data_IF_371498596778
#
_entry.id   IF_371498596778
#
_cell.length_a   1.000
_cell.length_b   1.000
_cell.length_c   1.000
_cell.angle_alpha   90.00
_cell.angle_beta   90.00
_cell.angle_gamma   90.00
#
_symmetry.space_group_name_H-M   'P 1'
#
loop_
_entity.id
_entity.type
_entity.pdbx_description
1 polymer ?
#
# COMPACT_ATOMS: atom_id res chain seq x y z
N UNK A 1 1.18 6.92 -0.70
CA UNK A 1 3.13 6.12 -0.96
C UNK A 1 3.21 4.90 0.57
N UNK A 2 3.15 5.62 1.83
CA UNK A 2 3.72 5.33 2.80
C UNK A 2 2.54 3.65 3.50
N UNK A 3 1.43 4.14 3.25
CA UNK A 3 0.20 2.87 3.43
C UNK A 3 0.09 1.52 2.40
N UNK A 4 1.16 2.22 0.96
CA UNK A 4 0.83 1.27 -0.24
C UNK A 4 -0.63 1.23 -0.35
N UNK A 5 -1.58 2.30 -0.59
CA UNK A 5 -2.55 2.29 -1.44
C UNK A 5 -2.53 2.27 -2.96
N UNK A 6 -2.78 1.19 -3.56
CA UNK A 6 -2.40 0.37 -5.09
C UNK A 6 -3.93 0.80 -5.27
N UNK A 7 -4.80 0.21 -4.93
CA UNK A 7 -6.48 0.90 -5.37
C UNK A 7 -6.66 2.69 -5.30
N UNK A 8 -5.78 2.90 -5.51
CA UNK A 8 -5.54 5.20 -6.30
C UNK A 8 -5.42 5.39 -7.63
N UNK A 9 -4.69 6.63 -7.06
CA UNK A 9 -3.97 7.53 -7.74
C UNK A 9 -3.23 6.75 -8.68
N UNK A 10 -2.14 6.10 -7.93
CA UNK A 10 -0.79 5.54 -7.80
C UNK A 10 -0.69 4.29 -8.92
N UNK A 11 -1.75 3.41 -9.31
CA UNK A 11 -1.88 2.56 -9.76
C UNK A 11 -2.54 2.57 -11.20
N UNK A 12 -2.38 1.67 -12.00
CA UNK A 12 -3.37 1.27 -13.34
C UNK A 12 -4.55 1.69 -13.46
N UNK A 13 -5.48 1.33 -12.32
CA UNK A 13 -6.90 2.33 -11.98
C UNK A 13 -7.11 3.54 -12.07
N UNK A 14 -5.90 4.17 -10.93
CA UNK A 14 -6.14 5.60 -11.05
C UNK A 14 -7.78 5.84 -10.56
N UNK A 15 -8.25 5.84 -9.46
CA UNK A 15 -9.44 5.82 -8.48
C UNK A 15 -9.31 6.29 -7.49
N UNK A 16 -10.37 5.95 -7.04
CA UNK A 16 -10.76 6.53 -5.19
C UNK A 16 -10.07 7.54 -4.59
N UNK A 17 -10.29 8.87 -5.42
CA UNK A 17 -10.15 10.00 -5.16
C UNK A 17 -10.88 11.15 -5.40
N UNK A 18 -11.20 12.36 -5.10
CA UNK A 18 -11.66 13.55 -5.52
C UNK A 18 -10.74 14.61 -5.72
N UNK A 19 -10.88 14.98 -6.84
CA UNK A 19 -10.03 16.47 -7.08
C UNK A 19 -11.12 17.96 -6.71
N UNK A 20 -10.70 18.62 -5.76
CA UNK A 20 -11.13 19.48 -5.27
C UNK A 20 -10.22 20.84 -5.24
N UNK A 21 -10.77 21.58 -5.94
CA UNK A 21 -10.09 23.33 -6.16
C UNK A 21 -10.42 24.43 -5.49
N UNK A 22 -9.86 25.09 -5.30
CA UNK A 22 -10.35 26.29 -4.26
C UNK A 22 -9.18 27.20 -4.14
N UNK A 23 -9.69 28.00 -5.01
CA UNK A 23 -8.89 29.51 -4.92
C UNK A 23 -7.63 29.21 -6.26
N UNK A 24 -7.54 28.09 -6.99
CA UNK A 24 -6.62 27.93 -8.29
C UNK A 24 -6.11 27.27 -7.64
N UNK A 25 -6.17 26.47 -6.24
CA UNK A 25 -5.90 25.49 -5.70
C UNK A 25 -5.99 23.86 -6.11
N UNK A 26 -5.10 22.70 -6.49
CA UNK A 26 -6.06 21.43 -6.19
C UNK A 26 -5.61 21.02 -4.79
N UNK A 27 -6.69 20.18 -4.43
CA UNK A 27 -6.14 18.98 -3.76
C UNK A 27 -6.87 17.66 -4.05
N UNK A 28 -5.74 16.71 -3.86
CA UNK A 28 -6.19 14.89 -3.80
C UNK A 28 -6.85 14.77 -2.56
N UNK A 29 -8.52 14.46 -2.97
CA UNK A 29 -8.52 13.76 -1.20
C UNK A 29 -8.75 12.86 -1.66
N UNK A 30 -7.92 11.71 -1.51
CA UNK A 30 -8.22 10.08 -1.30
C UNK A 30 -9.44 9.09 -0.49
N UNK A 31 -10.02 8.18 -0.52
CA UNK A 31 -10.72 7.41 -0.28
C UNK A 31 -10.84 5.92 -0.37
N UNK A 32 -11.38 5.81 0.69
CA UNK A 32 -11.39 3.84 0.64
C UNK A 32 -9.95 3.24 0.62
N UNK A 33 -9.78 3.59 1.91
CA UNK A 33 -8.22 2.86 2.14
C UNK A 33 -8.41 1.12 2.61
N UNK A 34 -9.54 0.72 2.46
CA UNK A 34 -9.70 -0.56 2.96
C UNK A 34 -9.29 -1.91 2.38
N UNK A 35 -8.28 -1.52 0.95
CA UNK A 35 -7.30 -2.22 0.24
C UNK A 35 -5.88 -1.66 0.22
N UNK A 36 -5.38 -0.53 1.07
CA UNK A 36 -4.25 -0.08 1.61
C UNK A 36 -3.53 -0.89 2.61
N UNK A 37 -2.12 -1.06 2.18
CA UNK A 37 -1.18 -2.08 2.88
C UNK A 37 -0.66 -3.23 1.78
N UNK A 38 -1.28 -3.15 0.40
CA UNK A 38 -0.92 -3.84 -0.40
C UNK A 38 -2.23 -4.96 -0.61
N UNK A 39 -3.17 -4.62 -0.13
CA UNK A 39 -4.30 -5.49 0.14
C UNK A 39 -5.27 -5.66 -1.52
N UNK A 40 -4.60 -4.64 -2.63
CA UNK A 40 -4.89 -4.38 -3.71
C UNK A 40 -3.44 -4.72 -4.68
N UNK A 41 -3.13 -5.66 -5.65
CA UNK A 41 -1.90 -5.26 -6.45
C UNK A 41 -0.96 -4.86 -5.35
N UNK A 42 -0.68 -5.55 -4.65
CA UNK A 42 0.46 -5.44 -3.57
C UNK A 42 1.79 -6.23 -3.81
N UNK A 43 1.16 -7.32 -4.85
CA UNK A 43 2.34 -8.55 -5.13
C UNK A 43 2.52 -8.96 -3.66
N UNK A 44 3.92 -9.34 -3.43
CA UNK A 44 4.18 -10.30 -2.32
C UNK A 44 4.59 -8.70 -1.34
N UNK A 45 4.84 -9.91 0.19
CA UNK A 45 5.49 -8.86 0.94
C UNK A 45 6.68 -8.19 1.28
N UNK A 46 7.82 -8.30 0.81
CA UNK A 46 8.49 -7.60 0.12
C UNK A 46 8.05 -6.62 -0.79
N UNK A 47 7.37 -6.76 -2.00
CA UNK A 47 7.49 -5.68 -2.71
C UNK A 47 6.50 -4.35 -2.38
N UNK A 48 5.53 -4.80 -1.20
CA UNK A 48 4.87 -3.60 0.13
C UNK A 48 6.01 -3.12 1.00
N UNK A 49 6.69 -4.05 1.79
CA UNK A 49 7.74 -3.66 2.03
C UNK A 49 8.60 -2.25 2.07
N UNK A 50 9.25 -2.81 0.68
CA UNK A 50 10.40 -1.92 0.14
C UNK A 50 9.16 -0.85 -1.08
N UNK A 51 7.85 -0.80 -1.25
CA UNK A 51 7.49 0.07 -2.51
C UNK A 51 8.34 1.36 -2.39
N UNK A 52 8.67 1.58 -3.71
CA UNK A 52 9.73 2.67 -3.82
C UNK A 52 8.92 4.40 -3.42
N UNK A 53 9.96 4.98 -2.56
CA UNK A 53 8.75 6.31 -2.28
C UNK A 53 9.48 7.57 -3.80
N UNK A 54 10.30 7.26 -4.16
CA UNK A 54 10.62 8.02 -5.68
C UNK A 54 9.58 7.82 -6.67
N UNK A 55 9.69 6.38 -6.84
CA UNK A 55 8.63 6.18 -8.06
C UNK A 55 7.46 4.73 -7.29
N UNK A 56 6.78 6.26 -6.97
CA UNK A 56 5.47 5.74 -6.28
C UNK A 56 4.47 4.96 -6.94
N UNK A 57 4.56 4.24 -8.46
CA UNK A 57 3.73 3.71 -9.09
C UNK A 57 3.25 2.50 -9.29
N UNK A 58 2.66 1.84 -9.35
CA UNK A 58 2.67 0.16 -9.45
C UNK A 58 1.91 0.21 -10.79
N UNK A 59 1.79 -0.77 -12.06
CA UNK A 59 1.57 -1.53 -13.11
C UNK A 59 1.72 -0.15 -14.63
N UNK A 60 2.16 0.77 -13.89
CA UNK A 60 2.33 2.12 -15.10
C UNK A 60 3.68 2.72 -15.05
N UNK A 61 4.00 3.80 -16.03
CA UNK A 61 4.87 4.82 -16.14
C UNK A 61 4.95 5.78 -15.05
N UNK A 62 5.49 5.69 -14.63
CA UNK A 62 5.66 7.56 -13.97
C UNK A 62 4.90 8.75 -14.41
N UNK A 63 5.24 8.89 -16.16
CA UNK A 63 4.87 9.66 -17.47
C UNK A 63 3.31 9.47 -17.00
N UNK A 64 2.66 8.46 -16.82
CA UNK A 64 1.20 8.29 -16.89
C UNK A 64 0.52 8.92 -15.70
N UNK A 65 1.20 9.10 -14.37
CA UNK A 65 0.89 10.14 -13.71
C UNK A 65 1.56 11.63 -12.92
N UNK A 66 1.21 11.90 -13.83
CA UNK A 66 1.63 13.42 -14.42
C UNK A 66 1.87 14.60 -12.64
N UNK A 67 0.98 14.15 -12.25
CA UNK A 67 1.10 14.75 -10.53
C UNK A 67 1.75 14.09 -9.86
N UNK A 68 1.91 12.81 -9.94
CA UNK A 68 3.47 12.53 -8.82
C UNK A 68 4.60 12.56 -10.18
N UNK A 69 4.58 12.68 -10.87
CA UNK A 69 5.64 12.66 -12.14
C UNK A 69 6.15 14.66 -11.86
N UNK A 70 5.60 14.95 -12.02
CA UNK A 70 6.12 15.97 -12.12
C UNK A 70 6.14 16.75 -10.93
N UNK A 71 5.78 16.47 -10.11
CA UNK A 71 5.96 17.01 -8.46
C UNK A 71 7.57 16.41 -8.01
N UNK A 72 7.38 15.29 -7.91
CA UNK A 72 8.78 14.21 -7.67
C UNK A 72 9.76 14.79 -8.56
N UNK A 73 9.71 15.33 -9.59
CA UNK A 73 10.50 15.64 -10.61
C UNK A 73 11.15 17.30 -10.61
N UNK A 74 10.86 17.84 -9.56
CA UNK A 74 10.97 19.28 -8.92
C UNK A 74 11.45 18.92 -7.63
N UNK A 75 12.87 19.40 -7.37
CA UNK A 75 13.71 19.12 -6.14
C UNK A 75 12.94 19.87 -4.91
N UNK A 76 12.52 20.56 -4.92
CA UNK A 76 11.64 21.50 -3.40
C UNK A 76 10.81 20.56 -3.01
N UNK A 77 9.73 20.32 -4.01
CA UNK A 77 8.73 19.37 -3.91
C UNK A 77 8.81 18.11 -3.19
N UNK A 78 10.17 17.31 -4.02
CA UNK A 78 10.80 15.97 -3.36
C UNK A 78 10.89 16.15 -2.06
N UNK A 79 11.88 17.08 -1.71
CA UNK A 79 12.75 17.51 -0.76
C UNK A 79 11.47 17.71 0.61
N UNK A 80 10.69 18.65 0.02
CA UNK A 80 9.00 18.48 0.98
C UNK A 80 8.35 16.96 1.26
N UNK A 81 8.11 16.54 0.19
CA UNK A 81 7.66 15.20 0.16
C UNK A 81 8.31 13.94 0.93
N UNK A 82 9.87 14.08 0.96
CA UNK A 82 10.35 13.52 2.15
C UNK A 82 10.49 13.77 2.85
N UNK A 83 10.38 15.21 3.64
CA UNK A 83 10.13 15.79 4.58
C UNK A 83 8.91 15.47 5.92
N UNK A 84 7.68 15.03 4.25
CA UNK A 84 6.23 14.40 5.41
C UNK A 84 6.54 13.23 5.75
N UNK A 85 7.31 12.44 4.96
CA UNK A 85 7.64 10.95 5.04
C UNK A 85 8.48 10.25 6.37
N UNK A 86 9.38 11.48 6.59
CA UNK A 86 10.52 12.07 7.49
C UNK A 86 9.78 11.63 9.22
N UNK A 87 8.61 12.73 8.89
CA UNK A 87 7.90 13.38 10.11
C UNK A 87 6.47 11.82 10.62
N UNK A 88 6.96 10.91 9.24
CA UNK A 88 5.56 10.06 9.58
C UNK A 88 6.08 9.40 10.57
N UNK A 89 7.71 8.48 9.76
CA UNK A 89 8.17 7.83 10.56
C UNK A 89 8.53 8.26 11.57
N UNK A 90 8.97 9.13 12.14
CA UNK A 90 9.62 9.63 13.71
C UNK A 90 8.59 10.12 14.69
N UNK A 91 7.31 9.82 13.77
CA UNK A 91 6.11 10.60 15.11
C UNK A 91 5.32 9.64 14.88
N UNK A 92 5.31 8.49 14.55
CA UNK A 92 4.37 7.69 14.27
C UNK A 92 4.45 6.24 14.15
N UNK A 93 5.60 6.00 13.77
CA UNK A 93 6.08 4.34 13.60
C UNK A 93 7.52 4.53 14.73
N UNK A 94 8.28 5.27 14.84
CA UNK A 94 9.43 4.93 15.82
C UNK A 94 9.05 5.12 17.31
N UNK A 95 8.38 5.68 17.26
CA UNK A 95 8.17 6.10 18.79
C UNK A 95 6.92 5.09 19.16
N UNK A 96 6.66 4.05 18.30
CA UNK A 96 5.61 2.78 18.52
C UNK A 96 4.11 3.57 18.67
N UNK A 97 3.62 4.72 18.07
CA UNK A 97 2.55 4.91 18.46
C UNK A 97 1.71 4.32 17.30
N UNK A 98 2.25 3.39 16.34
CA UNK A 98 1.51 2.98 15.29
C UNK A 98 1.04 1.62 15.83
N UNK A 99 1.78 1.43 16.74
CA UNK A 99 1.52 -0.60 17.15
C UNK A 99 0.48 0.12 18.55
N UNK A 100 0.57 1.10 19.22
CA UNK A 100 -0.05 1.34 20.13
C UNK A 100 -1.72 2.05 19.38
N UNK A 101 -1.78 1.83 18.32
CA UNK A 101 -2.94 2.61 18.05
C UNK A 101 -3.91 1.15 17.47
N UNK A 102 -2.99 0.26 16.99
CA UNK A 102 -3.21 -0.86 16.21
C UNK A 102 -4.05 -1.90 17.54
N UNK A 103 -3.07 -1.82 18.84
CA UNK A 103 -3.51 -2.64 19.92
C UNK A 103 -4.91 -2.02 20.69
N UNK A 104 -4.99 -1.08 20.56
CA UNK A 104 -5.80 0.15 21.12
C UNK A 104 -7.54 -0.29 20.43
N UNK A 105 -7.57 0.10 19.29
CA UNK A 105 -8.14 -1.06 17.59
C UNK A 105 -8.79 -2.66 18.24
N UNK A 106 -7.71 -3.18 18.39
CA UNK A 106 -8.02 -4.21 18.77
C UNK A 106 -8.53 -4.91 20.14
N UNK A 107 -8.46 -4.10 20.89
CA UNK A 107 -9.02 -4.44 22.82
C UNK A 107 -10.15 -3.73 22.20
N UNK A 108 -10.64 -2.81 21.43
CA UNK A 108 -12.15 -2.31 21.17
C UNK A 108 -12.63 -3.22 20.53
N UNK A 109 -12.65 -3.71 19.52
CA UNK A 109 -13.65 -4.48 18.61
C UNK A 109 -13.05 -6.17 18.69
N UNK A 110 -12.87 -6.52 19.59
CA UNK A 110 -11.87 -7.89 19.73
C UNK A 110 -12.65 -9.02 20.38
N UNK A 111 -13.61 -8.51 21.31
CA UNK A 111 -15.03 -9.38 21.45
C UNK A 111 -15.73 -9.05 20.51
N UNK A 112 -16.20 -8.08 19.68
CA UNK A 112 -17.24 -7.67 19.01
C UNK A 112 -16.88 -8.99 17.54
N UNK A 113 -15.72 -9.22 16.63
CA UNK A 113 -15.08 -9.59 16.22
C UNK A 113 -15.70 -11.11 16.82
N UNK A 114 -15.05 -11.90 17.83
CA UNK A 114 -14.98 -13.19 18.37
C UNK A 114 -16.47 -13.34 18.23
N UNK A 115 -17.63 -12.45 18.93
CA UNK A 115 -19.31 -13.53 19.07
C UNK A 115 -19.92 -12.37 17.62
N UNK A 116 -19.64 -11.91 16.89
CA UNK A 116 -20.43 -11.73 15.54
C UNK A 116 -20.62 -13.15 14.78
N UNK A 117 -21.69 -14.04 15.22
CA UNK A 117 -22.17 -14.44 13.94
C UNK A 117 -22.20 -14.37 12.00
N UNK A 118 -22.09 -13.09 12.29
CA UNK A 118 -22.25 -12.92 10.85
C UNK A 118 -20.26 -12.57 10.08
N UNK A 119 -19.46 -12.63 11.02
CA UNK A 119 -17.92 -12.65 10.47
C UNK A 119 -17.42 -13.36 9.61
N UNK A 120 -17.28 -12.39 8.79
CA UNK A 120 -16.87 -13.37 7.72
C UNK A 120 -14.97 -13.98 8.01
N UNK A 121 -14.69 -13.88 8.50
CA UNK A 121 -13.36 -14.39 8.81
C UNK A 121 -13.30 -15.33 10.78
N UNK A 122 -12.72 -16.19 11.02
CA UNK A 122 -12.62 -16.74 12.10
C UNK A 122 -11.97 -15.75 13.08
N UNK A 123 -11.62 -15.98 14.58
CA UNK A 123 -11.41 -15.08 15.39
C UNK A 123 -9.90 -15.34 15.62
N UNK A 124 -9.03 -16.53 15.05
CA UNK A 124 -7.96 -16.75 14.93
C UNK A 124 -7.21 -15.87 13.65
N UNK A 125 -7.57 -16.24 12.78
CA UNK A 125 -7.54 -14.92 11.54
C UNK A 125 -7.15 -13.60 11.59
N UNK A 126 -8.22 -13.44 12.23
CA UNK A 126 -8.68 -11.80 12.66
C UNK A 126 -7.24 -11.39 13.87
N UNK A 127 -6.86 -12.45 15.27
CA UNK A 127 -5.51 -12.23 15.85
C UNK A 127 -4.52 -12.13 14.82
N UNK A 128 -4.21 -13.09 14.21
CA UNK A 128 -3.18 -13.37 13.21
C UNK A 128 -2.83 -11.81 12.17
N UNK A 129 -4.24 -11.77 11.46
CA UNK A 129 -3.94 -10.22 11.20
C UNK A 129 -3.90 -9.43 11.77
N UNK A 130 -3.84 -9.02 12.84
CA UNK A 130 -3.58 -7.94 13.70
C UNK A 130 -2.03 -7.75 13.94
N UNK A 131 -1.64 -9.05 14.25
CA UNK A 131 0.34 -9.36 14.44
C UNK A 131 0.93 -8.75 13.05
N UNK A 132 0.55 -9.75 12.06
CA UNK A 132 0.62 -9.54 10.94
C UNK A 132 0.74 -8.04 10.39
N UNK A 133 -0.19 -7.36 10.28
CA UNK A 133 -0.36 -6.00 10.57
C UNK A 133 0.73 -5.07 10.93
N UNK A 134 0.99 -4.97 12.08
CA UNK A 134 1.89 -4.54 13.20
C UNK A 134 3.28 -5.04 12.62
N UNK A 135 3.59 -6.43 12.11
CA UNK A 135 5.03 -6.25 11.57
C UNK A 135 5.05 -5.89 10.53
N UNK A 136 3.87 -5.05 9.46
CA UNK A 136 4.41 -5.02 8.23
C UNK A 136 4.78 -3.75 8.23
N UNK A 137 3.63 -2.96 8.76
CA UNK A 137 3.71 -1.26 9.41
C UNK A 137 5.41 -1.42 9.87
N UNK A 138 5.62 -1.46 10.66
CA UNK A 138 7.24 -1.45 11.35
C UNK A 138 8.56 -1.85 10.37
N UNK A 139 8.22 -3.18 9.18
CA UNK A 139 9.23 -3.37 8.14
C UNK A 139 9.03 -2.28 7.04
N UNK A 140 7.74 -2.03 6.98
CA UNK A 140 6.96 -0.76 6.11
C UNK A 140 7.75 0.75 6.39
N UNK A 141 8.26 1.14 7.56
CA UNK A 141 8.88 2.18 8.21
C UNK A 141 9.97 1.93 8.25
N UNK A 142 10.91 1.12 8.84
CA UNK A 142 12.04 0.93 8.27
C UNK A 142 12.54 0.81 6.75
N UNK A 143 12.12 0.37 5.79
CA UNK A 143 12.17 0.33 4.64
C UNK A 143 12.22 1.83 4.02
N UNK A 144 11.11 2.83 4.48
CA UNK A 144 10.92 4.13 4.51
C UNK A 144 12.02 5.11 4.80
N UNK A 145 12.49 4.49 6.19
CA UNK A 145 13.85 5.10 6.58
C UNK A 145 14.64 4.89 5.97
N UNK A 146 15.52 3.74 5.32
CA UNK A 146 16.73 3.42 4.41
C UNK A 146 16.58 4.00 3.24
N UNK A 147 15.77 4.21 2.76
CA UNK A 147 14.92 4.80 1.36
C UNK A 147 15.62 6.80 1.67
N UNK A 148 14.61 7.23 2.92
CA UNK A 148 15.06 8.59 3.00
C UNK A 148 16.69 9.08 3.22
N UNK A 149 17.29 8.44 4.05
CA UNK A 149 18.51 8.13 4.15
C UNK A 149 19.83 7.35 3.69
N UNK A 150 18.99 7.47 2.33
CA UNK A 150 20.10 6.57 1.30
C UNK A 150 20.64 5.10 1.23
N UNK A 151 20.28 4.23 2.51
CA UNK A 151 20.82 2.98 2.67
C UNK A 151 20.47 2.14 2.16
N UNK A 152 18.55 2.42 1.57
CA UNK A 152 18.10 1.51 0.53
C UNK A 152 17.82 2.28 -0.63
N UNK A 153 17.34 2.06 -1.75
CA UNK A 153 17.45 2.90 -3.20
C UNK A 153 16.03 3.31 -3.15
N UNK A 154 15.61 4.15 -3.65
CA UNK A 154 14.22 5.06 -3.77
C UNK A 154 13.32 4.40 -4.94
N UNK A 155 13.60 4.49 -5.70
CA UNK A 155 13.14 3.85 -7.04
C UNK A 155 13.46 2.44 -7.45
N UNK A 156 12.14 2.37 -8.22
CA UNK A 156 12.19 1.07 -8.70
C UNK A 156 13.43 0.16 -9.48
N UNK A 157 14.12 1.10 -10.38
CA UNK A 157 15.40 0.70 -10.69
C UNK A 157 16.35 0.61 -9.86
N UNK A 158 16.64 1.62 -9.21
CA UNK A 158 17.76 1.55 -8.11
C UNK A 158 17.43 0.15 -6.86
N UNK A 159 16.20 -0.32 -6.55
CA UNK A 159 15.64 -1.32 -6.33
C UNK A 159 16.00 -2.56 -6.99
N UNK A 160 15.91 -2.86 -7.99
CA UNK A 160 16.34 -3.91 -9.21
C UNK A 160 17.47 -3.96 -9.23
N UNK A 161 18.13 -3.29 -9.06
CA UNK A 161 19.42 -3.09 -9.71
C UNK A 161 20.38 -3.52 -7.77
N UNK A 162 19.84 -3.33 -6.78
CA UNK A 162 20.26 -3.34 -5.61
C UNK A 162 19.79 -4.52 -4.23
N UNK A 163 18.88 -5.65 -5.43
CA UNK A 163 18.02 -6.34 -4.22
C UNK A 163 18.50 -6.72 -2.84
N UNK A 164 20.02 -6.88 -2.62
CA UNK A 164 20.48 -7.24 -1.41
C UNK A 164 20.23 -6.41 -0.60
N UNK A 165 20.25 -5.18 -0.48
CA UNK A 165 20.12 -3.70 0.28
C UNK A 165 18.37 -3.50 0.18
N UNK A 166 17.55 -4.06 0.30
CA UNK A 166 15.99 -4.51 0.50
C UNK A 166 15.77 -4.84 2.04
N UNK A 167 14.79 -4.62 2.48
CA UNK A 167 14.72 -4.71 3.88
C UNK A 167 13.78 -6.36 3.39
N UNK A 168 14.41 -7.04 4.26
CA UNK A 168 14.06 -8.98 4.07
C UNK A 168 12.34 -8.62 4.93
N UNK A 169 11.48 -9.09 4.24
CA UNK A 169 9.94 -9.64 4.52
C UNK A 169 9.86 -10.53 5.09
N UNK A 170 10.73 -11.73 5.72
CA UNK A 170 10.89 -12.42 6.69
C UNK A 170 9.75 -13.54 5.70
N UNK A 171 9.10 -13.78 6.65
CA UNK A 171 7.70 -15.34 6.40
C UNK A 171 6.35 -14.24 6.29
N UNK A 172 6.53 -13.14 6.37
CA UNK A 172 5.93 -12.11 6.54
C UNK A 172 4.36 -12.80 4.89
N UNK A 173 3.27 -13.45 5.10
CA UNK A 173 2.03 -13.54 4.15
C UNK A 173 1.08 -12.44 4.29
N UNK A 174 1.07 -11.69 2.82
CA UNK A 174 -0.25 -10.73 3.05
C UNK A 174 -1.39 -11.03 2.98
N UNK A 175 -1.64 -12.67 2.49
CA UNK A 175 -3.10 -13.12 2.81
C UNK A 175 -3.38 -13.18 4.10
N UNK A 176 -2.42 -13.44 5.17
CA UNK A 176 -2.93 -13.13 6.81
C UNK A 176 -3.71 -12.36 7.07
N UNK A 177 -3.57 -11.28 6.46
CA UNK A 177 -4.06 -9.98 6.55
C UNK A 177 -6.07 -9.92 5.54
N UNK A 178 -6.15 -10.69 4.93
CA UNK A 178 -7.58 -11.02 4.64
C UNK A 178 -7.48 -11.25 3.31
N UNK A 179 -8.99 -12.08 2.36
CA UNK A 179 -8.70 -12.10 1.58
C UNK A 179 -10.08 -11.18 1.08
N UNK A 180 -9.58 -10.35 -0.13
CA UNK A 180 -10.68 -9.97 -1.50
C UNK A 180 -11.96 -10.89 -1.75
N UNK A 181 -13.40 -10.73 -1.10
CA UNK A 181 -13.98 -11.78 -1.66
C UNK A 181 -14.21 -13.25 -0.66
N UNK A 182 -13.29 -13.20 0.33
CA UNK A 182 -13.63 -14.36 1.39
C UNK A 182 -15.03 -14.36 2.05
N UNK A 183 -16.10 -14.76 1.48
CA UNK A 183 -17.10 -15.33 2.14
C UNK A 183 -16.77 -16.96 3.00
N UNK A 184 -17.08 -17.49 3.86
CA UNK A 184 -17.02 -18.51 4.51
C UNK A 184 -17.89 -19.27 3.68
N UNK A 185 -18.04 -20.05 3.07
CA UNK A 185 -18.75 -20.88 2.27
C UNK A 185 -18.16 -21.48 0.82
N UNK A 186 -18.23 -23.14 0.58
CA UNK A 186 -18.25 -23.80 -0.73
C UNK A 186 -17.88 -22.95 -1.64
N UNK A 187 -16.54 -23.35 -2.15
CA UNK A 187 -16.95 -23.88 -3.93
C UNK A 187 -18.08 -23.19 -5.02
N UNK A 188 -18.22 -21.80 -4.69
CA UNK A 188 -18.89 -20.73 -5.87
C UNK A 188 -17.92 -20.15 -6.00
N UNK A 189 -16.97 -20.98 -7.67
CA UNK A 189 -15.88 -20.52 -8.64
C UNK A 189 -17.12 -19.33 -8.56
N UNK A 190 -16.48 -18.33 -9.40
CA UNK A 190 -17.20 -17.23 -9.68
C UNK A 190 -17.03 -17.40 -11.25
N UNK A 191 -18.09 -17.71 -12.44
CA UNK A 191 -18.30 -17.95 -13.67
C UNK A 191 -18.24 -16.52 -14.27
N UNK A 192 -16.61 -16.29 -14.51
CA UNK A 192 -16.16 -15.14 -15.28
C UNK A 192 -14.97 -14.78 -15.08
N UNK A 193 -13.92 -15.88 -15.33
CA UNK A 193 -12.48 -15.17 -15.37
C UNK A 193 -12.52 -14.22 -16.55
N UNK A 194 -12.43 -13.15 -15.80
CA UNK A 194 -11.84 -11.64 -16.51
C UNK A 194 -10.37 -12.65 -17.59
N UNK A 195 -11.35 -13.02 -18.25
CA UNK A 195 -10.25 -13.37 -19.66
C UNK A 195 -9.87 -12.18 -20.16
N UNK A 196 -7.99 -12.56 -20.30
CA UNK A 196 -7.43 -11.36 -20.76
C UNK A 196 -7.68 -10.07 -21.91
N UNK A 197 -8.14 -8.97 -21.40
CA UNK A 197 -8.14 -8.10 -22.74
C UNK A 197 -6.92 -7.97 -23.45
N UNK A 198 -6.95 -8.86 -24.40
CA UNK A 198 -6.09 -8.62 -25.30
C UNK A 198 -6.32 -7.25 -26.24
N UNK A 199 -5.52 -5.82 -26.01
CA UNK A 199 -5.61 -5.22 -27.05
C UNK A 199 -4.99 -5.31 -28.11
N UNK A 200 -6.07 -5.56 -29.09
CA UNK A 200 -5.65 -5.81 -30.56
C UNK A 200 -5.31 -4.63 -31.01
N UNK A 201 -3.95 -4.56 -31.64
CA UNK A 201 -3.57 -3.25 -32.32
C UNK A 201 -4.13 -3.50 -33.64
N UNK A 202 -5.12 -2.68 -34.09
CA UNK A 202 -5.23 -1.99 -35.42
C UNK A 202 -3.63 -1.58 -36.02
N UNK A 203 -3.72 -1.90 -36.61
CA UNK A 203 -2.98 -1.45 -38.22
C UNK A 203 -4.38 -0.56 -38.63
N UNK A 204 -3.77 0.88 -38.82
CA UNK A 204 -4.46 1.60 -39.97
C UNK A 204 -3.44 1.88 -41.30
N UNK A 205 -3.59 1.53 -42.06
CA UNK A 205 -3.10 1.84 -43.48
C UNK A 205 -3.12 3.17 -44.01
#
# INVERSE_FOLDING_TARGET
>A
TIVVNLDSYSSIMAQNYYIYERNGKITILPWDYNLAWGGFQGGNASSVVNFPIDTPVSGVDMSRRPLIDKLLSNKEYLERYHGYLQHLVDNYFANGKFEEKIKALDALISDYVKNDATAFCTYDEYKKAVSTFITLGNLRAQSVQGQLDGSIPSTTAGQNANPSKLVSAGNLNLSDLGRMGGGRGNNMGFPGGIGGWQFGGGQQD
#
